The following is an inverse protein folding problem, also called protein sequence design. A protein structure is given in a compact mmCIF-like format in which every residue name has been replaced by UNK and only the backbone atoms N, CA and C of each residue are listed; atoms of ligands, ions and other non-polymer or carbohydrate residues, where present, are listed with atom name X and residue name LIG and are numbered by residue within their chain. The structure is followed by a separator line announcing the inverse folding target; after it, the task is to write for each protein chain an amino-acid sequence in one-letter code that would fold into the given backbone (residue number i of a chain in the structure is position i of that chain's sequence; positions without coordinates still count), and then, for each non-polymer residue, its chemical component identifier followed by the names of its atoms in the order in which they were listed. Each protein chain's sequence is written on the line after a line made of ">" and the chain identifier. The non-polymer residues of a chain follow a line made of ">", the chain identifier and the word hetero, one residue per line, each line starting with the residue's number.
data_IF_995927660935
#
_entry.id   IF_995927660935
#
_cell.length_a   1.000
_cell.length_b   1.000
_cell.length_c   1.000
_cell.angle_alpha   90.00
_cell.angle_beta   90.00
_cell.angle_gamma   90.00
#
_symmetry.space_group_name_H-M   'P 1'
#
loop_
_entity.id
_entity.type
_entity.pdbx_description
1 polymer ?
#
# COMPACT_ATOMS: atom_id res chain seq x y z
N UNK A 1 -5.39 -14.52 4.70
CA UNK A 1 -6.32 -14.13 3.45
C UNK A 1 -5.96 -12.78 3.19
N UNK A 2 -5.69 -11.78 3.75
CA UNK A 2 -5.28 -10.52 2.55
C UNK A 2 -3.94 -10.89 2.12
N UNK A 3 -2.85 -11.55 2.98
CA UNK A 3 -1.85 -12.03 2.24
C UNK A 3 -1.71 -13.03 0.56
N UNK A 4 -3.16 -13.60 0.95
CA UNK A 4 -3.33 -14.37 -0.59
C UNK A 4 -3.96 -13.06 -1.71
N UNK A 5 -4.65 -12.16 -1.01
CA UNK A 5 -5.10 -11.15 -2.19
C UNK A 5 -4.29 -10.31 -2.74
N UNK A 6 -2.73 -10.99 -2.98
CA UNK A 6 -1.97 -10.07 -3.34
C UNK A 6 -2.25 -10.23 -5.15
N UNK A 7 -3.13 -11.69 -5.30
CA UNK A 7 -3.65 -11.64 -6.86
C UNK A 7 -4.13 -10.84 -7.57
N UNK A 8 -5.18 -10.09 -7.13
CA UNK A 8 -6.14 -9.23 -7.48
C UNK A 8 -5.18 -8.24 -7.70
N UNK A 9 -4.59 -7.78 -7.03
CA UNK A 9 -3.53 -6.95 -7.03
C UNK A 9 -2.17 -6.62 -8.05
N UNK A 10 -1.91 -7.45 -8.31
CA UNK A 10 -0.51 -8.13 -9.23
C UNK A 10 -1.32 -8.55 -10.95
N UNK A 11 -2.65 -8.82 -11.23
CA UNK A 11 -3.55 -8.71 -11.71
C UNK A 11 -3.48 -7.13 -12.19
N UNK A 12 -4.03 -6.85 -11.08
CA UNK A 12 -4.56 -4.93 -11.62
C UNK A 12 -3.09 -4.66 -12.51
N UNK A 13 -1.89 -4.87 -11.64
CA UNK A 13 -0.67 -3.77 -12.34
C UNK A 13 -0.38 -4.63 -13.05
N UNK A 14 -0.61 -5.82 -13.57
CA UNK A 14 -0.07 -5.97 -14.81
C UNK A 14 -0.91 -5.39 -15.85
N UNK A 15 -2.10 -5.29 -15.78
CA UNK A 15 -3.30 -4.93 -16.71
C UNK A 15 -2.87 -3.25 -16.83
N UNK A 16 -2.39 -2.58 -16.14
CA UNK A 16 -2.17 -1.36 -16.17
C UNK A 16 -1.48 -0.76 -16.14
N UNK A 17 0.26 -1.62 -16.57
CA UNK A 17 1.47 -0.93 -16.57
C UNK A 17 1.86 -2.21 -17.52
N UNK A 18 1.28 -2.59 -18.56
CA UNK A 18 1.33 -3.27 -19.94
C UNK A 18 2.84 -3.06 -20.82
N UNK A 19 2.79 -1.44 -20.97
CA UNK A 19 4.10 -0.45 -21.72
C UNK A 19 5.40 -0.69 -20.86
N UNK A 20 5.29 -1.17 -19.37
CA UNK A 20 6.40 -0.86 -18.34
C UNK A 20 6.97 -2.39 -18.45
N UNK A 21 7.53 -3.40 -19.13
CA UNK A 21 8.15 -4.65 -19.17
C UNK A 21 8.58 -5.05 -18.19
N UNK A 22 9.40 -3.85 -17.59
CA UNK A 22 10.86 -4.10 -16.12
C UNK A 22 9.11 -3.94 -14.89
N UNK A 23 8.79 -3.28 -14.92
CA UNK A 23 8.07 -2.82 -13.91
C UNK A 23 7.17 -4.69 -13.42
N UNK A 24 6.49 -4.89 -15.01
CA UNK A 24 5.59 -5.98 -14.63
C UNK A 24 6.80 -7.27 -14.57
N UNK A 25 8.02 -7.47 -14.87
CA UNK A 25 8.51 -8.29 -14.63
C UNK A 25 9.08 -8.26 -12.97
N UNK A 26 8.92 -7.17 -12.48
CA UNK A 26 9.13 -6.91 -10.51
C UNK A 26 7.97 -7.62 -10.27
N UNK A 27 6.88 -7.05 -10.36
CA UNK A 27 5.34 -7.65 -10.23
C UNK A 27 5.59 -8.94 -10.16
N UNK A 28 5.65 -9.85 -11.24
CA UNK A 28 5.87 -11.28 -11.08
C UNK A 28 6.82 -11.64 -10.49
N UNK A 29 7.92 -11.37 -9.91
CA UNK A 29 8.68 -11.57 -8.38
C UNK A 29 7.37 -11.40 -7.29
N UNK A 30 7.93 -10.32 -7.02
CA UNK A 30 7.15 -9.52 -6.10
C UNK A 30 5.84 -10.63 -5.68
N UNK A 31 4.96 -10.86 -6.69
CA UNK A 31 3.59 -11.85 -6.02
C UNK A 31 3.96 -13.03 -6.13
N UNK A 32 5.00 -13.54 -6.40
CA UNK A 32 5.55 -14.92 -5.91
C UNK A 32 5.90 -15.18 -3.98
N UNK A 33 6.92 -13.68 -4.02
CA UNK A 33 7.40 -13.22 -2.77
C UNK A 33 6.09 -13.16 -1.92
N UNK A 34 4.87 -12.44 -2.22
CA UNK A 34 3.74 -12.37 -1.55
C UNK A 34 2.65 -13.55 -1.11
N UNK A 35 2.58 -14.35 -2.09
CA UNK A 35 2.28 -15.82 -1.64
C UNK A 35 3.01 -16.69 -0.99
N UNK A 36 3.76 -16.61 -0.38
CA UNK A 36 4.66 -17.38 0.19
C UNK A 36 4.15 -16.78 1.56
N UNK A 37 4.25 -15.36 1.83
CA UNK A 37 3.77 -15.01 3.12
C UNK A 37 2.42 -15.46 3.40
N UNK A 38 1.14 -15.80 2.70
CA UNK A 38 -0.11 -16.06 2.68
C UNK A 38 0.19 -18.14 2.60
N UNK A 39 1.11 -18.29 2.03
CA UNK A 39 1.27 -19.87 2.29
C UNK A 39 2.00 -20.40 4.02
N UNK A 40 2.70 -19.70 4.48
CA UNK A 40 3.53 -19.99 5.94
C UNK A 40 2.47 -19.26 6.90
N UNK A 41 1.66 -18.58 6.54
CA UNK A 41 0.31 -18.56 7.68
C UNK A 41 -0.18 -19.35 7.26
N UNK A 42 -0.81 -19.77 6.54
CA UNK A 42 -1.65 -21.47 6.58
C UNK A 42 -1.18 -22.19 7.12
N UNK A 43 -0.28 -22.22 6.77
CA UNK A 43 0.80 -23.88 7.04
C UNK A 43 1.20 -23.49 9.03
N UNK A 44 1.41 -22.48 9.44
CA UNK A 44 0.98 -22.45 10.95
C UNK A 44 -0.46 -22.33 11.79
N UNK A 45 -1.61 -22.41 10.66
CA UNK A 45 -2.63 -22.24 11.32
C UNK A 45 -2.72 -24.02 11.11
N UNK A 46 -1.92 -24.71 9.86
CA UNK A 46 -2.59 -26.15 10.25
C UNK A 46 -2.30 -26.61 11.31
N UNK A 47 -0.63 -26.41 12.24
CA UNK A 47 -0.13 -27.18 12.41
C UNK A 47 -0.68 -26.42 14.09
N UNK A 48 -1.26 -25.32 14.42
CA UNK A 48 -1.18 -24.97 15.50
C UNK A 48 -3.09 -24.39 15.72
N UNK A 49 -3.93 -24.14 14.85
CA UNK A 49 -5.34 -23.75 14.53
C UNK A 49 -5.77 -24.12 13.32
N UNK A 50 -5.99 -25.71 13.41
CA UNK A 50 -6.47 -25.97 12.05
C UNK A 50 -8.06 -25.49 11.63
N UNK A 51 -8.72 -25.37 12.87
CA UNK A 51 -10.10 -24.68 13.21
C UNK A 51 -9.93 -23.19 12.06
N UNK A 52 -8.94 -22.78 12.10
CA UNK A 52 -8.88 -21.44 11.70
C UNK A 52 -8.52 -21.34 10.12
N UNK A 53 -7.83 -21.99 9.70
CA UNK A 53 -7.33 -22.15 8.75
C UNK A 53 -8.52 -22.12 7.22
N UNK A 54 -8.24 -21.26 6.53
CA UNK A 54 -9.33 -20.32 5.28
C UNK A 54 -9.41 -22.02 4.43
N UNK A 55 -10.95 -22.08 3.83
CA UNK A 55 -11.39 -22.72 3.01
C UNK A 55 -11.25 -22.22 1.38
N UNK A 56 -10.93 -22.99 0.54
CA UNK A 56 -11.13 -22.83 -0.50
C UNK A 56 -11.64 -21.59 -1.24
N UNK A 57 -12.90 -21.80 -0.70
CA UNK A 57 -14.06 -20.86 -1.26
C UNK A 57 -13.94 -19.10 -0.35
N UNK A 58 -13.41 -19.56 0.70
CA UNK A 58 -13.00 -18.03 1.40
C UNK A 58 -11.53 -17.17 0.61
N UNK A 59 -10.70 -17.98 0.18
CA UNK A 59 -9.43 -17.25 -0.84
C UNK A 59 -9.73 -17.72 -1.85
N UNK A 60 -11.28 -17.65 -2.95
CA UNK A 60 -11.85 -17.68 -3.83
C UNK A 60 -12.55 -16.38 -3.50
N UNK A 61 -13.04 -15.91 -2.84
CA UNK A 61 -13.99 -14.64 -2.92
C UNK A 61 -12.91 -13.39 -2.75
N UNK A 62 -12.15 -13.37 -2.53
CA UNK A 62 -10.76 -12.49 -2.48
C UNK A 62 -10.47 -12.24 -4.05
N UNK A 63 -10.68 -12.86 -4.38
CA UNK A 63 -10.14 -12.86 -6.03
C UNK A 63 -11.02 -12.01 -7.17
N UNK A 64 -11.18 -11.21 -7.08
CA UNK A 64 -12.05 -10.16 -8.17
C UNK A 64 -11.34 -9.09 -9.07
N UNK A 65 -11.68 -8.69 -9.86
CA UNK A 65 -11.02 -7.39 -10.60
C UNK A 65 -11.34 -6.18 -9.52
N UNK A 66 -10.29 -5.70 -9.58
CA UNK A 66 -9.86 -4.16 -9.34
C UNK A 66 -10.28 -3.26 -10.54
N UNK A 67 -10.97 -2.34 -9.97
CA UNK A 67 -11.14 -1.34 -10.89
C UNK A 67 -9.77 -0.45 -11.29
N UNK A 68 -9.70 0.26 -13.10
CA UNK A 68 -8.54 1.06 -13.08
C UNK A 68 -8.33 1.93 -12.19
N UNK A 69 -7.01 2.35 -12.30
CA UNK A 69 -6.38 3.17 -11.57
C UNK A 69 -5.54 3.79 -11.23
N UNK A 70 -4.84 4.86 -11.17
CA UNK A 70 -3.79 5.63 -12.13
C UNK A 70 -2.60 5.21 -11.64
N UNK A 71 -1.46 4.24 -12.58
CA UNK A 71 -0.27 4.22 -11.93
C UNK A 71 0.57 4.80 -11.37
N UNK A 72 0.37 6.03 -11.24
CA UNK A 72 1.61 6.60 -10.46
C UNK A 72 0.96 6.92 -8.57
N UNK A 73 -0.42 6.95 -9.05
CA UNK A 73 -0.98 7.04 -7.56
C UNK A 73 -1.12 5.43 -6.67
N UNK A 74 -1.28 4.19 -7.59
CA UNK A 74 -1.31 3.22 -7.54
C UNK A 74 -0.15 2.41 -6.92
N UNK A 75 1.34 3.05 -7.53
CA UNK A 75 2.61 2.89 -6.85
C UNK A 75 3.18 3.57 -5.69
N UNK A 76 2.57 4.67 -5.36
CA UNK A 76 2.65 5.56 -4.12
C UNK A 76 1.70 4.93 -3.32
N UNK A 77 0.56 4.39 -3.55
CA UNK A 77 -0.30 3.18 -2.24
C UNK A 77 0.23 2.25 -1.93
N UNK A 78 0.75 1.22 -2.77
CA UNK A 78 1.62 0.32 -2.37
C UNK A 78 2.75 0.11 -1.81
N UNK A 79 3.46 1.34 -2.34
CA UNK A 79 4.83 1.83 -1.49
C UNK A 79 4.43 2.00 -0.04
N UNK A 80 3.29 2.49 0.23
CA UNK A 80 2.98 3.43 1.45
C UNK A 80 2.80 1.56 2.52
N UNK A 81 1.88 0.84 1.33
CA UNK A 81 1.28 -0.71 2.36
C UNK A 81 2.29 -1.25 2.68
N UNK A 82 3.25 -1.39 2.07
CA UNK A 82 4.76 -2.31 2.37
C UNK A 82 5.46 -1.48 3.92
N UNK A 83 5.87 -0.22 3.87
CA UNK A 83 5.88 0.92 5.26
C UNK A 83 4.99 0.25 5.93
N UNK A 84 3.86 0.06 6.25
CA UNK A 84 2.71 0.13 6.84
C UNK A 84 2.43 -1.45 7.26
N UNK A 85 2.31 -2.75 6.73
CA UNK A 85 3.25 -4.12 6.95
C UNK A 85 4.40 -4.06 7.54
N UNK A 86 5.43 -3.59 7.09
CA UNK A 86 6.26 -4.06 7.64
C UNK A 86 6.12 -3.26 9.25
N UNK A 87 5.80 -2.39 9.63
CA UNK A 87 5.38 -2.03 11.35
C UNK A 87 4.34 -2.56 11.35
N UNK A 88 3.52 -3.27 11.10
CA UNK A 88 2.55 -4.57 11.74
C UNK A 88 2.75 -5.10 11.51
N UNK A 89 3.55 -5.94 11.25
CA UNK A 89 4.58 -7.10 11.25
C UNK A 89 5.52 -7.19 12.29
N UNK A 90 6.36 -6.10 12.40
CA UNK A 90 7.11 -5.81 13.66
C UNK A 90 6.22 -6.09 15.12
N UNK A 91 5.37 -4.97 15.27
CA UNK A 91 4.56 -5.24 16.11
C UNK A 91 4.20 -6.20 16.57
N UNK A 92 3.25 -6.78 15.67
CA UNK A 92 2.62 -8.27 16.20
C UNK A 92 4.02 -9.39 16.64
N UNK A 93 4.85 -9.47 15.95
CA UNK A 93 6.25 -9.90 16.47
C UNK A 93 6.61 -10.15 18.00
N UNK A 94 6.90 -8.49 17.96
CA UNK A 94 6.94 -7.90 19.01
C UNK A 94 6.16 -8.01 20.52
N UNK A 95 4.45 -8.39 20.47
CA UNK A 95 3.04 -8.68 20.89
C UNK A 95 3.67 -9.68 21.03
N UNK A 96 3.56 -11.43 20.17
CA UNK A 96 3.17 -12.87 20.49
C UNK A 96 4.58 -13.40 21.09
N UNK A 97 4.55 -14.27 22.03
CA UNK A 97 5.09 -15.07 22.69
C UNK A 97 5.95 -16.40 22.00
N UNK A 98 5.04 -16.78 21.56
CA UNK A 98 5.31 -18.00 20.74
C UNK A 98 6.63 -18.19 19.66
N UNK A 99 7.54 -18.88 19.67
CA UNK A 99 8.68 -18.66 18.87
C UNK A 99 8.31 -18.56 17.33
N UNK A 100 8.06 -19.36 16.57
CA UNK A 100 7.43 -19.84 15.56
C UNK A 100 6.78 -18.97 15.18
N UNK A 101 5.67 -18.53 15.00
CA UNK A 101 4.35 -16.80 14.73
C UNK A 101 5.89 -15.66 14.82
N UNK A 102 6.02 -15.81 16.40
CA UNK A 102 7.07 -14.31 15.93
C UNK A 102 8.26 -14.42 14.32
N UNK A 103 9.06 -15.74 14.71
CA UNK A 103 9.88 -15.55 13.68
C UNK A 103 8.97 -15.75 12.00
N UNK A 104 7.50 -16.04 11.92
CA UNK A 104 7.49 -15.93 10.66
C UNK A 104 7.52 -14.05 10.63
N UNK A 105 6.49 -13.77 11.67
CA UNK A 105 6.71 -12.42 11.43
C UNK A 105 7.45 -11.36 11.21
N UNK A 106 8.73 -12.08 12.20
CA UNK A 106 10.20 -11.43 11.29
C UNK A 106 10.48 -11.24 10.22
N UNK A 107 10.00 -12.09 9.73
CA UNK A 107 10.47 -13.04 8.31
C UNK A 107 9.66 -11.90 7.02
N UNK A 108 8.23 -11.81 7.37
CA UNK A 108 7.48 -11.33 6.75
C UNK A 108 8.01 -9.43 6.92
N UNK A 109 8.28 -8.89 7.87
CA UNK A 109 8.40 -7.40 7.77
C UNK A 109 9.44 -7.10 6.95
N UNK A 110 10.51 -8.10 7.15
CA UNK A 110 11.84 -8.27 6.57
C UNK A 110 11.68 -8.06 5.01
N UNK A 111 10.63 -9.19 4.56
CA UNK A 111 10.27 -8.50 3.13
C UNK A 111 9.61 -7.44 2.52
N UNK A 112 8.56 -6.93 3.66
CA UNK A 112 8.06 -6.07 3.16
C UNK A 112 8.83 -4.51 3.06
N UNK A 113 10.09 -4.68 3.92
CA UNK A 113 10.78 -3.67 3.82
C UNK A 113 11.56 -3.55 2.44
N UNK A 114 11.47 -4.72 1.92
CA UNK A 114 12.60 -5.30 1.07
C UNK A 114 11.66 -4.77 -0.36
N UNK A 115 10.53 -4.86 -0.54
CA UNK A 115 9.18 -4.68 -1.25
C UNK A 115 9.21 -3.37 -1.30
N UNK A 116 8.94 -2.58 -0.02
CA UNK A 116 8.96 -0.88 -0.08
C UNK A 116 9.90 -0.47 -0.55
N UNK A 117 11.08 -0.91 -0.35
CA UNK A 117 12.42 -0.54 -0.96
C UNK A 117 12.40 -0.48 -2.85
N UNK A 118 11.70 -1.62 -3.18
CA UNK A 118 11.85 -1.80 -4.52
C UNK A 118 10.73 -0.58 -5.02
N UNK A 119 9.80 -0.66 -4.74
CA UNK A 119 8.46 0.03 -5.11
C UNK A 119 9.50 1.65 -4.96
N UNK A 120 10.04 1.91 -4.26
CA UNK A 120 10.82 3.47 -3.99
C UNK A 120 11.78 3.41 -5.11
N UNK A 121 12.49 2.71 -5.76
CA UNK A 121 13.46 2.43 -6.73
C UNK A 121 12.41 2.44 -8.08
N UNK A 122 11.41 2.42 -8.43
CA UNK A 122 10.33 3.01 -9.14
C UNK A 122 9.93 3.71 -9.38
N UNK A 123 9.67 4.44 -8.03
CA UNK A 123 9.03 5.76 -7.31
C UNK A 123 10.28 6.59 -8.22
N UNK A 124 11.34 6.64 -7.82
CA UNK A 124 12.17 7.75 -8.51
C UNK A 124 12.99 7.74 -9.60
N UNK A 125 12.52 6.28 -10.22
CA UNK A 125 12.44 6.27 -11.84
C UNK A 125 11.51 7.10 -12.16
N UNK A 126 9.97 7.04 -12.02
CA UNK A 126 9.11 7.88 -12.22
C UNK A 126 9.10 9.48 -12.32
N UNK A 127 9.72 9.81 -11.29
CA UNK A 127 9.83 11.14 -11.05
C UNK A 127 10.70 11.78 -12.47
N UNK A 128 11.92 10.68 -12.83
CA UNK A 128 12.88 11.02 -13.69
C UNK A 128 12.07 11.35 -15.19
N UNK A 129 11.08 10.38 -15.26
CA UNK A 129 10.18 10.13 -16.40
C UNK A 129 8.67 11.17 -16.64
N UNK A 130 8.45 11.27 -15.33
CA UNK A 130 7.03 11.75 -15.50
C UNK A 130 7.23 13.28 -14.36
N UNK A 131 8.17 13.84 -13.94
CA UNK A 131 8.61 15.00 -13.52
C UNK A 131 7.17 15.79 -12.45
N UNK A 132 6.63 16.26 -12.76
CA UNK A 132 5.84 16.84 -11.66
C UNK A 132 4.50 16.17 -11.71
N UNK A 133 4.06 15.50 -12.63
CA UNK A 133 3.05 14.78 -12.61
C UNK A 133 3.36 13.41 -11.30
N UNK A 134 4.31 13.40 -11.35
CA UNK A 134 4.91 12.09 -10.25
C UNK A 134 5.14 12.32 -9.00
N UNK A 135 5.36 13.90 -8.98
CA UNK A 135 5.41 14.44 -7.52
C UNK A 135 4.27 14.81 -7.38
N UNK A 136 2.94 15.27 -7.74
CA UNK A 136 1.56 15.57 -7.60
C UNK A 136 1.10 14.49 -7.42
N UNK A 137 0.88 13.02 -7.99
CA UNK A 137 0.63 11.37 -7.32
C UNK A 137 1.21 11.13 -6.09
N UNK A 138 2.47 11.37 -5.93
CA UNK A 138 3.09 10.64 -5.07
C UNK A 138 2.47 11.69 -3.74
N UNK A 139 2.49 13.09 -3.66
CA UNK A 139 1.92 13.89 -3.07
C UNK A 139 0.68 13.68 -2.41
N UNK A 140 0.16 13.71 -3.49
CA UNK A 140 -1.92 13.26 -3.12
C UNK A 140 -1.48 12.02 -2.31
N UNK A 141 -0.88 10.84 -2.65
CA UNK A 141 -1.57 9.29 -1.77
C UNK A 141 -0.89 9.40 -0.63
N UNK A 142 0.55 10.28 -0.53
CA UNK A 142 1.34 10.41 0.88
C UNK A 142 0.60 11.33 1.68
N UNK A 143 -0.09 12.23 1.39
CA UNK A 143 -1.07 12.45 2.26
C UNK A 143 -2.40 11.74 3.03
N UNK A 144 -3.19 11.28 2.14
CA UNK A 144 -4.36 10.47 2.15
C UNK A 144 -3.19 9.07 3.12
N UNK A 145 -2.28 8.63 3.05
CA UNK A 145 -1.80 7.56 3.64
C UNK A 145 -1.17 7.54 4.77
N UNK A 146 -0.65 9.11 4.92
CA UNK A 146 -0.16 9.45 6.41
C UNK A 146 -1.40 10.28 7.26
N UNK A 147 -2.37 10.27 6.50
CA UNK A 147 -3.35 11.07 7.25
C UNK A 147 -4.25 9.90 7.83
N UNK A 148 -4.12 8.66 8.23
CA UNK A 148 -4.68 7.68 8.78
C UNK A 148 -5.34 7.77 10.49
N UNK A 149 -4.75 8.49 10.80
CA UNK A 149 -5.99 9.30 12.56
C UNK A 149 -6.92 9.82 12.38
N UNK A 150 -7.12 9.76 11.03
CA UNK A 150 -8.29 10.45 10.04
C UNK A 150 -9.41 9.73 9.73
N UNK A 151 -9.33 8.35 9.71
CA UNK A 151 -10.36 7.79 8.96
C UNK A 151 -10.41 6.40 10.52
N UNK A 152 -11.63 5.78 10.16
CA UNK A 152 -11.97 4.91 10.77
C UNK A 152 -11.17 3.57 10.61
N UNK A 153 -11.12 3.21 9.29
CA UNK A 153 -10.95 1.84 8.58
C UNK A 153 -9.02 2.14 8.40
N UNK A 154 -8.21 0.95 8.60
CA UNK A 154 -6.75 0.89 8.40
C UNK A 154 -6.65 1.30 6.94
N UNK A 155 -5.94 2.22 6.72
CA UNK A 155 -5.32 2.48 5.38
C UNK A 155 -4.30 1.91 4.67
N UNK A 156 -4.62 0.78 4.51
CA UNK A 156 -3.86 -0.29 3.50
C UNK A 156 -4.44 -0.62 2.12
N UNK A 157 -3.65 -0.87 0.70
CA UNK A 157 -4.27 -0.93 -0.63
C UNK A 157 -5.45 -2.13 -0.90
N UNK A 158 -5.39 -3.10 0.19
CA UNK A 158 -6.62 -4.43 0.40
C UNK A 158 -8.00 -3.44 0.36
N UNK A 159 -7.83 -2.04 1.51
CA UNK A 159 -9.03 -1.35 1.80
C UNK A 159 -9.15 -0.30 1.00
N UNK A 160 -8.85 -0.21 -0.04
CA UNK A 160 -8.77 1.37 -0.91
C UNK A 160 -8.69 1.04 -1.88
N UNK A 161 -8.14 -0.09 -2.67
CA UNK A 161 -8.63 -0.94 -4.13
C UNK A 161 -10.56 -1.19 -4.45
N UNK A 162 -11.11 -0.69 -5.22
CA UNK A 162 -12.37 -1.15 -5.56
C UNK A 162 -12.35 -1.54 -6.74
N UNK A 163 -14.10 -2.55 -6.18
CA UNK A 163 -14.70 -2.54 -7.43
C UNK A 163 -15.94 -2.29 -7.64
N UNK A 164 -16.41 -0.47 -7.75
CA UNK A 164 -17.42 0.05 -7.98
C UNK A 164 -18.88 -1.10 -7.62
N UNK A 165 -18.70 -2.00 -9.08
CA UNK A 165 -19.94 -2.31 -9.30
C UNK A 165 -20.27 -3.19 -8.34
N UNK A 166 -19.16 -3.37 -7.42
CA UNK A 166 -19.63 -4.67 -6.83
C UNK A 166 -20.15 -4.40 -4.88
N UNK A 167 -20.30 -3.08 -4.66
CA UNK A 167 -20.43 -2.25 -3.74
C UNK A 167 -21.97 -3.35 -3.37
N UNK A 168 -21.80 -3.73 -1.92
CA UNK A 168 -20.52 -3.27 -1.07
C UNK A 168 -19.62 -4.17 -0.77
N UNK A 169 -19.59 -4.93 -1.42
CA UNK A 169 -18.31 -6.23 -1.07
C UNK A 169 -17.51 -5.51 -1.85
N UNK A 170 -16.77 -4.54 -2.18
CA UNK A 170 -15.96 -4.05 -3.28
C UNK A 170 -14.60 -3.68 -3.44
N UNK A 171 -14.41 -4.33 -1.91
CA UNK A 171 -12.97 -4.35 -1.27
C UNK A 171 -12.64 -5.40 -0.74
N UNK A 172 -10.99 -6.11 -0.63
CA UNK A 172 -10.89 -7.52 -0.02
C UNK A 172 -11.04 -7.38 1.39
N UNK A 173 -11.45 -6.46 2.36
CA UNK A 173 -11.65 -6.91 3.71
C UNK A 173 -13.25 -6.70 3.50
N UNK A 174 -14.19 -5.88 2.93
CA UNK A 174 -15.49 -6.58 2.90
C UNK A 174 -15.86 -7.56 2.57
N UNK A 175 -15.04 -8.67 2.18
CA UNK A 175 -15.09 -9.98 1.65
C UNK A 175 -14.45 -11.04 2.19
N UNK A 176 -13.84 -10.29 3.42
CA UNK A 176 -13.20 -11.33 4.49
C UNK A 176 -13.87 -12.24 5.23
N UNK A 177 -14.21 -13.11 5.64
CA UNK A 177 -15.31 -14.12 6.72
C UNK A 177 -16.04 -13.12 8.06
N UNK A 178 -14.65 -11.94 8.56
CA UNK A 178 -14.86 -11.20 9.38
C UNK A 178 -14.78 -9.83 9.23
N UNK A 179 -15.09 -8.89 8.04
CA UNK A 179 -14.58 -7.88 7.64
C UNK A 179 -13.96 -6.58 8.75
N UNK A 180 -14.60 -6.97 10.04
CA UNK A 180 -14.49 -6.16 11.40
C UNK A 180 -12.57 -6.51 11.98
N UNK A 181 -12.12 -7.68 11.62
CA UNK A 181 -11.23 -8.52 12.27
C UNK A 181 -10.05 -7.60 12.28
N UNK A 182 -9.60 -7.37 10.86
CA UNK A 182 -8.10 -6.55 10.86
C UNK A 182 -8.17 -5.58 11.79
N UNK A 183 -9.28 -4.52 12.29
CA UNK A 183 -9.08 -3.57 12.86
C UNK A 183 -9.42 -4.14 13.85
N UNK A 184 -9.49 -4.85 14.83
CA UNK A 184 -9.48 -6.09 15.90
C UNK A 184 -8.12 -6.02 16.50
N UNK A 185 -7.64 -6.45 15.48
CA UNK A 185 -6.08 -7.50 15.61
C UNK A 185 -5.56 -6.16 15.63
N UNK A 186 -5.01 -5.30 14.96
CA UNK A 186 -4.70 -3.94 15.15
C UNK A 186 -4.64 -3.17 16.70
N UNK A 187 -6.19 -2.79 16.59
CA UNK A 187 -6.99 -2.30 18.26
C UNK A 187 -6.48 -2.55 19.66
N UNK A 188 -6.61 -3.87 19.14
CA UNK A 188 -6.84 -4.91 20.42
C UNK A 188 -5.87 -6.21 20.60
N UNK A 189 -5.49 -6.44 19.70
CA UNK A 189 -4.66 -7.50 19.77
C UNK A 189 -3.36 -7.14 19.92
N UNK A 190 -2.62 -6.71 18.71
CA UNK A 190 -1.59 -5.89 18.71
C UNK A 190 -1.02 -4.91 19.66
N UNK A 191 -2.29 -3.95 19.23
CA UNK A 191 -2.30 -2.50 20.48
C UNK A 191 -1.31 -1.63 19.02
N UNK A 192 -1.50 -1.39 17.97
CA UNK A 192 -1.15 -0.90 16.95
C UNK A 192 -1.10 0.77 17.06
N UNK A 193 -0.86 1.21 18.33
CA UNK A 193 -1.28 2.34 18.72
C UNK A 193 -0.78 3.70 17.87
N UNK A 194 -0.91 4.73 18.22
CA UNK A 194 -0.38 6.36 18.49
C UNK A 194 1.09 6.03 17.71
N UNK A 195 2.15 5.61 18.72
CA UNK A 195 3.20 5.36 18.37
C UNK A 195 3.78 4.70 17.56
N UNK A 196 3.18 3.28 16.99
CA UNK A 196 3.04 2.54 16.30
C UNK A 196 3.17 3.51 14.41
N UNK A 197 1.78 4.42 14.60
CA UNK A 197 1.33 5.01 13.84
C UNK A 197 2.08 6.12 13.21
N UNK A 198 3.06 6.70 14.12
CA UNK A 198 4.11 7.62 13.97
C UNK A 198 5.30 7.34 13.15
N UNK A 199 5.68 5.97 13.18
CA UNK A 199 6.78 6.03 12.62
C UNK A 199 6.52 5.41 11.50
N UNK A 200 5.19 4.84 11.14
CA UNK A 200 4.88 4.94 9.58
C UNK A 200 4.75 5.94 8.82
N UNK A 201 4.76 6.83 9.34
CA UNK A 201 4.07 8.71 9.15
C UNK A 201 5.24 8.98 8.74
N UNK A 202 6.27 8.77 9.90
CA UNK A 202 7.66 9.76 10.06
C UNK A 202 8.83 8.34 8.74
N UNK A 203 8.35 7.17 8.65
CA UNK A 203 9.07 6.72 6.95
C UNK A 203 8.50 7.02 6.12
N UNK A 204 7.38 7.08 6.26
CA UNK A 204 6.55 7.84 4.56
C UNK A 204 6.70 9.11 4.33
N UNK A 205 7.37 10.04 5.00
CA UNK A 205 7.73 11.43 5.19
C UNK A 205 9.12 11.94 4.99
N UNK A 206 9.85 10.66 5.49
CA UNK A 206 11.59 10.53 5.54
C UNK A 206 11.52 10.24 3.88
N UNK A 207 10.61 9.08 3.38
CA UNK A 207 11.24 8.80 1.91
C UNK A 207 11.04 9.81 1.02
N UNK A 208 9.76 10.33 1.25
CA UNK A 208 9.19 11.51 0.35
C UNK A 208 10.23 12.59 0.34
N UNK A 209 10.55 12.87 1.20
CA UNK A 209 12.06 13.91 1.56
C UNK A 209 13.11 14.17 0.69
N UNK A 210 13.14 12.73 1.03
CA UNK A 210 14.73 12.38 -0.38
C UNK A 210 14.25 12.07 -1.57
N UNK A 211 12.94 11.28 -2.14
CA UNK A 211 12.27 11.63 -3.59
C UNK A 211 12.37 13.05 -3.67
N UNK A 212 12.03 14.17 -3.37
CA UNK A 212 11.63 15.32 -3.70
C UNK A 212 12.68 16.61 -3.65
N UNK A 213 14.04 16.53 -2.71
CA UNK A 213 14.51 16.95 -2.31
C UNK A 213 14.24 17.92 -1.12
N UNK A 214 13.09 17.76 -0.37
CA UNK A 214 12.61 18.92 0.07
C UNK A 214 11.73 18.22 1.45
N UNK A 215 12.41 19.19 2.23
CA UNK A 215 12.21 18.64 4.07
C UNK A 215 10.30 18.38 4.16
N UNK A 216 9.99 17.06 5.00
CA UNK A 216 8.87 17.10 5.06
C UNK A 216 8.61 16.96 6.54
N UNK A 217 8.58 17.49 7.69
CA UNK A 217 8.62 17.70 9.08
C UNK A 217 7.20 16.77 9.68
N UNK A 218 6.18 17.41 8.79
CA UNK A 218 4.81 17.32 8.69
C UNK A 218 3.70 16.50 7.76
N UNK A 219 2.85 15.90 7.87
CA UNK A 219 1.80 15.83 6.89
C UNK A 219 1.74 16.79 6.50
N UNK A 220 1.23 18.42 7.20
CA UNK A 220 0.71 19.84 6.77
C UNK A 220 1.75 19.98 5.34
N UNK A 221 2.94 19.92 6.20
CA UNK A 221 4.21 20.50 4.99
C UNK A 221 3.73 20.09 3.63
N UNK A 222 3.72 18.29 3.79
CA UNK A 222 3.63 17.76 2.64
C UNK A 222 2.08 18.06 1.74
N UNK A 223 1.05 18.47 2.10
CA UNK A 223 -0.19 18.57 1.92
C UNK A 223 0.43 20.08 1.19
N UNK A 224 1.09 21.13 1.91
CA UNK A 224 1.26 22.57 1.21
C UNK A 224 1.80 22.18 0.07
N UNK A 225 3.11 21.60 0.03
CA UNK A 225 3.58 21.26 -1.06
C UNK A 225 2.91 20.28 -2.13
N UNK A 226 1.92 19.37 -2.16
CA UNK A 226 1.31 19.17 -2.62
C UNK A 226 0.12 19.57 -3.33
N UNK A 227 -0.17 21.06 -2.70
CA UNK A 227 -1.03 22.02 -3.57
C UNK A 227 -0.35 22.72 -4.50
N UNK A 228 0.88 23.23 -4.17
CA UNK A 228 2.26 23.75 -4.70
C UNK A 228 2.28 23.28 -6.30
N UNK A 229 2.60 21.91 -6.01
CA UNK A 229 2.96 20.89 -7.17
C UNK A 229 1.92 21.19 -8.47
N UNK A 230 0.21 20.83 -7.66
CA UNK A 230 -1.07 20.52 -8.70
C UNK A 230 -1.10 21.95 -8.79
N UNK A 231 -0.90 22.88 -8.36
CA UNK A 231 -0.83 24.36 -9.29
C UNK A 231 0.00 24.19 -10.44
N UNK A 232 1.06 24.07 -10.22
CA UNK A 232 1.98 23.60 -11.44
C UNK A 232 1.68 22.80 -12.74
N UNK A 233 1.17 22.06 -12.36
CA UNK A 233 0.53 21.29 -12.99
C UNK A 233 -0.77 21.44 -14.26
N UNK A 234 -1.07 22.30 -13.01
CA UNK A 234 -2.36 22.98 -13.56
C UNK A 234 -2.00 23.94 -14.53
N UNK A 235 -1.22 24.75 -14.38
CA UNK A 235 -0.27 25.36 -14.87
C UNK A 235 -0.14 24.79 -16.08
N UNK A 236 0.61 24.21 -16.52
CA UNK A 236 1.24 23.60 -17.31
C UNK A 236 0.31 23.08 -18.66
N UNK A 237 -0.74 22.25 -17.78
CA UNK A 237 -1.78 22.29 -18.82
C UNK A 237 -2.63 23.13 -19.58
N UNK A 238 -2.48 24.03 -19.27
CA UNK A 238 -3.20 25.67 -19.84
C UNK A 238 -2.92 26.05 -21.02
N UNK A 239 -1.31 25.34 -21.18
CA UNK A 239 -0.58 26.17 -22.26
C UNK A 239 -0.38 28.09 -22.23
N UNK A 240 0.43 27.75 -23.38
CA UNK A 240 0.68 29.66 -23.43
C UNK A 240 -0.61 30.59 -23.93
N UNK A 241 -1.11 31.64 -23.08
CA UNK A 241 -2.24 32.13 -23.32
C UNK A 241 -1.58 32.77 -24.92
N UNK A 242 -2.50 32.59 -26.07
CA UNK A 242 -2.31 32.72 -27.80
C UNK A 242 -2.45 34.28 -27.09
N UNK A 243 -1.66 35.03 -28.08
CA UNK A 243 -1.69 37.18 -27.65
C UNK A 243 -3.00 37.18 -28.69
N UNK A 244 -3.41 37.84 -27.78
CA UNK A 244 -4.61 38.52 -28.44
C UNK A 244 -4.94 39.23 -29.52
N UNK A 245 -5.52 38.65 -30.54
CA UNK A 245 -5.44 39.83 -31.74
C UNK A 245 -5.16 41.42 -31.25
N UNK A 246 -4.77 42.41 -31.93
CA UNK A 246 -4.85 43.45 -31.70
C UNK A 246 -5.63 44.42 -32.50
#
# INVERSE_FOLDING_TARGET
>A
ITEWAALPATEMFLRDNRDDSDFSAFMSVWFFEEQKHSLVLMEYLRRFRPDLVPSEAELHEVRFEFDPAPALETLMLHFCGEIRLNHWYRRAAEWHTEPVIKAIYETLARDEARHGGAYLRYMKRALQKFGDEAKAAFAKVGVLMASARRTAQALHPTNLHVNVKLFPRDTIQSRLPNPEWLEQWLDRQIQFDAVWENKVVERILHNLSLLMERSFASVQELNRYRKEVAALVAAAAKGPLAPRPA
#
